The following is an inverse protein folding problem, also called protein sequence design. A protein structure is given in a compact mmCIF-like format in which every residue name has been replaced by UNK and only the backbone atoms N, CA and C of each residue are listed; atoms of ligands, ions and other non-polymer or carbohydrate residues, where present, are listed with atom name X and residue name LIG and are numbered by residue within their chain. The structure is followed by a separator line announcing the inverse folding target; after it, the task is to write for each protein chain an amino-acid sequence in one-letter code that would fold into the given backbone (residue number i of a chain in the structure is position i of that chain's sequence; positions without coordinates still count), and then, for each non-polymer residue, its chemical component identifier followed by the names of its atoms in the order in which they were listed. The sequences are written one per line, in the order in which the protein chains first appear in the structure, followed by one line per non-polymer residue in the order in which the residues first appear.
data_IF_238106585544
#
_entry.id   IF_238106585544
#
_cell.length_a   1.000
_cell.length_b   1.000
_cell.length_c   1.000
_cell.angle_alpha   90.00
_cell.angle_beta   90.00
_cell.angle_gamma   90.00
#
_symmetry.space_group_name_H-M   'P 1'
#
loop_
_entity.id
_entity.type
_entity.pdbx_description
1 polymer ?
#
# COMPACT_ATOMS: atom_id res chain seq x y z
N UNK A 1 -6.32 -14.45 10.87
CA UNK A 1 -7.06 -14.29 9.21
C UNK A 1 -6.81 -12.73 8.75
N UNK A 2 -6.00 -12.79 7.48
CA UNK A 2 -5.83 -12.20 6.97
C UNK A 2 -7.06 -11.32 5.97
N UNK A 3 -6.56 -9.72 6.15
CA UNK A 3 -7.66 -9.20 5.08
C UNK A 3 -7.27 -8.15 3.86
N UNK A 4 -7.81 -7.65 3.46
CA UNK A 4 -7.81 -6.86 1.94
C UNK A 4 -8.36 -5.52 2.80
N UNK A 5 -7.88 -4.30 2.62
CA UNK A 5 -8.67 -3.46 3.17
C UNK A 5 -8.34 -2.21 2.28
N UNK A 6 -8.97 -1.09 1.64
CA UNK A 6 -9.76 0.22 1.06
C UNK A 6 -9.43 1.33 1.44
N UNK A 7 -8.43 1.76 0.68
CA UNK A 7 -8.26 3.25 1.22
C UNK A 7 -9.06 4.42 0.17
N UNK A 8 -9.44 5.18 0.60
CA UNK A 8 -10.52 5.98 -0.72
C UNK A 8 -9.63 7.45 -0.38
N UNK A 9 -9.28 7.70 0.73
CA UNK A 9 -9.11 8.85 0.97
C UNK A 9 -7.48 9.57 0.54
N UNK A 10 -7.29 10.97 0.82
CA UNK A 10 -5.91 11.19 0.29
C UNK A 10 -4.97 11.16 1.50
N UNK A 11 -4.06 11.27 1.45
CA UNK A 11 -2.87 11.22 2.48
C UNK A 11 -1.59 10.87 2.34
N UNK A 12 -0.78 9.81 3.55
CA UNK A 12 0.12 9.52 3.39
C UNK A 12 0.29 8.38 4.31
N UNK A 13 0.59 7.21 3.69
CA UNK A 13 0.89 6.03 4.22
C UNK A 13 2.75 5.74 4.41
N UNK A 14 2.65 5.42 6.02
CA UNK A 14 4.27 5.22 6.30
C UNK A 14 4.11 4.34 7.25
N UNK A 15 5.71 3.34 7.77
CA UNK A 15 5.68 2.20 8.59
C UNK A 15 6.19 3.40 10.36
N UNK A 16 5.47 3.03 10.91
CA UNK A 16 6.16 3.91 12.25
C UNK A 16 6.07 2.37 13.34
N UNK A 17 7.35 2.10 13.82
CA UNK A 17 7.71 1.18 14.36
C UNK A 17 7.59 -0.48 13.11
N UNK A 18 6.46 -0.96 13.84
CA UNK A 18 6.09 -2.31 13.48
C UNK A 18 4.54 -2.03 12.87
N UNK A 19 4.23 -1.36 12.46
CA UNK A 19 2.96 -0.91 12.35
C UNK A 19 2.66 0.41 11.22
N UNK A 20 1.74 -0.38 10.52
CA UNK A 20 1.31 1.07 9.44
C UNK A 20 0.46 2.17 10.04
N UNK A 21 0.65 3.39 9.61
CA UNK A 21 0.34 4.79 10.22
C UNK A 21 -0.07 5.20 8.70
N UNK A 22 -1.59 5.50 8.87
CA UNK A 22 -1.97 5.98 7.49
C UNK A 22 -2.68 7.82 8.37
N UNK A 23 -2.20 9.06 7.73
CA UNK A 23 -2.30 9.74 7.73
C UNK A 23 -3.28 10.65 6.46
N UNK A 24 -3.98 11.39 7.17
CA UNK A 24 -5.29 11.79 6.40
C UNK A 24 -5.45 13.35 7.09
N UNK A 25 -6.23 14.38 6.06
CA UNK A 25 -7.03 15.19 7.20
C UNK A 25 -7.67 15.10 8.31
N UNK A 26 -7.70 14.36 8.36
CA UNK A 26 -8.57 13.14 9.57
C UNK A 26 -7.85 13.01 11.17
N UNK A 27 -6.40 12.69 10.48
CA UNK A 27 -5.25 12.81 11.94
C UNK A 27 -5.23 11.37 10.89
N UNK A 28 -3.87 10.69 12.13
CA UNK A 28 -3.38 9.51 12.56
C UNK A 28 -4.26 8.16 12.09
N UNK A 29 -3.96 7.27 12.03
CA UNK A 29 -4.78 5.79 12.51
C UNK A 29 -3.70 4.81 12.04
N UNK A 30 -3.55 4.02 12.43
CA UNK A 30 -2.86 2.79 12.87
C UNK A 30 -3.65 1.42 12.46
N UNK A 31 -2.68 0.95 11.56
CA UNK A 31 -3.28 -0.09 11.28
C UNK A 31 -2.67 -1.45 11.53
N UNK A 32 -3.21 -2.57 11.85
CA UNK A 32 -2.88 -3.45 12.57
C UNK A 32 -2.23 -4.66 10.77
N UNK A 33 -0.71 -4.90 10.55
CA UNK A 33 -0.15 -4.96 9.40
C UNK A 33 -0.24 -6.58 9.79
N UNK A 34 -0.44 -7.43 10.68
CA UNK A 34 -0.19 -8.82 10.24
C UNK A 34 -1.74 -9.33 9.86
N UNK A 35 -3.08 -8.50 10.32
CA UNK A 35 -3.77 -8.31 9.83
C UNK A 35 -4.80 -8.21 8.46
N UNK A 36 -3.34 -7.79 7.92
CA UNK A 36 -3.71 -7.22 6.63
C UNK A 36 -2.58 -7.98 5.20
N UNK A 37 -3.41 -8.64 4.34
CA UNK A 37 -2.56 -8.91 3.26
C UNK A 37 -2.65 -8.47 1.95
N UNK A 38 -3.48 -7.48 1.79
CA UNK A 38 -3.69 -6.21 0.47
C UNK A 38 -4.09 -5.18 0.91
N UNK A 39 -4.01 -4.12 0.48
CA UNK A 39 -4.17 -2.29 0.16
C UNK A 39 -4.33 -1.79 -0.89
N UNK A 40 -5.67 -1.92 -0.68
CA UNK A 40 -6.57 -1.31 -1.95
C UNK A 40 -6.10 0.22 -2.16
N UNK A 41 -5.16 1.24 -2.72
CA UNK A 41 -5.30 2.82 -2.73
C UNK A 41 -6.20 3.47 -3.79
N UNK A 42 -7.47 4.11 -3.36
CA UNK A 42 -8.14 4.60 -4.30
C UNK A 42 -7.89 6.08 -4.34
N UNK A 43 -7.13 6.57 -3.36
CA UNK A 43 -6.78 8.20 -2.85
C UNK A 43 -5.40 8.39 -3.71
N UNK A 44 -5.19 9.58 -3.70
CA UNK A 44 -4.15 10.05 -3.69
C UNK A 44 -2.65 9.68 -2.51
N UNK A 45 -2.05 8.94 -2.38
CA UNK A 45 -1.42 8.74 -1.31
C UNK A 45 0.09 8.79 -1.52
N UNK A 46 0.70 9.76 -0.52
CA UNK A 46 2.30 9.53 -0.80
C UNK A 46 2.76 7.73 0.13
N UNK A 47 4.01 7.93 -0.74
CA UNK A 47 4.41 6.49 0.00
C UNK A 47 5.95 6.42 -0.29
N UNK A 48 7.12 6.00 0.78
CA UNK A 48 8.46 6.55 0.64
C UNK A 48 9.12 4.68 0.62
N UNK A 49 10.20 4.73 0.39
CA UNK A 49 11.10 3.20 0.16
C UNK A 49 10.77 2.54 1.42
N UNK A 50 10.74 3.28 2.51
CA UNK A 50 10.96 2.30 3.79
C UNK A 50 9.48 1.84 4.03
N UNK A 51 8.87 2.31 3.75
CA UNK A 51 7.17 1.23 3.80
C UNK A 51 7.13 0.24 2.62
N UNK A 52 8.07 0.62 1.56
CA UNK A 52 7.86 -0.32 0.12
C UNK A 52 8.39 -1.44 1.47
N UNK A 53 9.97 -1.30 1.78
CA UNK A 53 10.65 -2.71 2.05
C UNK A 53 9.65 -2.92 3.59
N UNK A 54 9.34 -2.17 4.25
CA UNK A 54 8.38 -2.96 5.58
C UNK A 54 7.18 -3.92 4.88
N UNK A 55 6.38 -3.25 3.80
CA UNK A 55 5.41 -4.16 3.49
C UNK A 55 6.00 -5.96 2.40
N UNK A 56 7.01 -5.42 2.14
CA UNK A 56 8.02 -6.80 1.20
C UNK A 56 8.34 -7.36 2.26
N UNK A 57 8.68 -6.88 3.46
CA UNK A 57 9.06 -8.17 4.74
C UNK A 57 7.72 -8.87 5.21
N UNK A 58 6.75 -8.27 5.32
CA UNK A 58 5.41 -8.72 5.67
C UNK A 58 4.49 -9.29 4.78
N UNK A 59 4.97 -9.58 3.25
CA UNK A 59 4.30 -9.87 2.35
C UNK A 59 3.03 -9.54 1.73
N UNK A 60 3.17 -7.97 1.96
CA UNK A 60 1.79 -7.41 2.09
C UNK A 60 1.89 -6.71 0.74
N UNK A 61 0.50 -6.94 0.11
CA UNK A 61 0.53 -6.40 -1.66
C UNK A 61 0.02 -5.04 -1.69
N UNK A 62 0.12 -3.97 -2.31
CA UNK A 62 0.07 -3.30 -2.95
C UNK A 62 -0.66 -2.74 -4.32
N UNK A 63 -2.27 -2.40 -4.22
CA UNK A 63 -2.75 -2.22 -5.54
C UNK A 63 -3.36 -0.52 -5.76
N UNK A 64 -2.75 -0.31 -6.77
CA UNK A 64 -2.96 1.47 -7.06
C UNK A 64 -4.21 1.49 -8.42
N UNK A 65 -4.67 2.35 -7.88
CA UNK A 65 -6.01 2.87 -8.70
C UNK A 65 -5.81 4.45 -8.83
N UNK A 66 -6.42 5.11 -9.98
CA UNK A 66 -6.41 6.26 -10.18
C UNK A 66 -7.85 6.91 -9.56
N UNK A 67 -7.90 7.80 -9.69
CA UNK A 67 -9.12 8.84 -8.91
C UNK A 67 -10.63 8.14 -9.61
N UNK A 68 -10.75 7.97 -10.79
CA UNK A 68 -11.73 6.83 -10.94
C UNK A 68 -12.13 5.76 -10.87
N UNK A 69 -10.70 5.15 -10.42
CA UNK A 69 -11.28 3.64 -9.37
C UNK A 69 -10.62 2.77 -10.69
N UNK A 70 -10.12 3.07 -11.80
CA UNK A 70 -9.37 2.38 -12.67
C UNK A 70 -8.01 1.94 -12.01
N UNK A 71 -7.99 0.26 -11.93
CA UNK A 71 -6.31 -0.21 -12.27
C UNK A 71 -5.62 0.37 -12.20
N UNK A 72 -4.26 0.66 -11.93
CA UNK A 72 -3.41 1.43 -12.59
C UNK A 72 -1.68 0.40 -12.32
N UNK A 73 -1.50 -0.32 -11.36
CA UNK A 73 -0.47 -0.85 -10.96
C UNK A 73 -0.46 -1.56 -9.54
N UNK A 74 0.19 -2.58 -9.13
CA UNK A 74 0.44 -3.39 -8.47
C UNK A 74 1.89 -3.44 -7.89
N UNK A 75 2.09 -3.52 -6.58
CA UNK A 75 3.41 -3.70 -5.95
C UNK A 75 3.23 -4.46 -5.21
N UNK A 76 4.19 -5.92 -5.57
CA UNK A 76 4.36 -7.78 -5.08
C UNK A 76 5.49 -7.60 -4.43
N UNK A 77 5.50 -8.17 -3.12
CA UNK A 77 6.44 -8.31 -2.43
C UNK A 77 7.97 -9.47 -2.59
N UNK A 78 8.93 -9.51 -2.52
CA UNK A 78 9.28 -10.74 -3.01
C UNK A 78 10.40 -11.45 -1.89
N UNK A 79 9.79 -12.32 -1.93
CA UNK A 79 10.06 -13.51 -0.67
C UNK A 79 11.67 -13.40 -0.86
N UNK A 80 12.45 -14.05 -1.99
CA UNK A 80 13.67 -14.02 -1.35
C UNK A 80 15.07 -13.29 -2.00
N UNK A 81 14.39 -11.86 -2.26
CA UNK A 81 15.25 -10.79 -2.73
C UNK A 81 14.88 -9.77 -1.73
N UNK A 82 14.26 -9.63 -0.81
CA UNK A 82 14.22 -8.47 0.43
C UNK A 82 14.03 -7.50 -0.47
N UNK A 83 13.02 -7.42 -1.26
CA UNK A 83 12.88 -6.18 -2.33
C UNK A 83 11.58 -6.71 -3.30
N UNK A 84 10.71 -5.63 -3.46
CA UNK A 84 9.61 -5.74 -4.08
C UNK A 84 9.79 -5.04 -5.41
N UNK A 85 8.81 -5.57 -6.48
CA UNK A 85 8.59 -5.05 -7.64
C UNK A 85 7.73 -4.40 -7.90
N UNK A 86 7.74 -3.39 -9.35
CA UNK A 86 6.39 -2.66 -9.70
C UNK A 86 5.49 -2.81 -10.63
N UNK A 87 4.84 -3.53 -10.65
CA UNK A 87 4.00 -4.12 -11.94
C UNK A 87 3.15 -3.16 -12.19
N UNK A 88 3.31 -2.23 -13.59
CA UNK A 88 2.37 -1.16 -13.85
C UNK A 88 1.91 -1.16 -15.04
N UNK A 89 0.33 -1.57 -15.39
CA UNK A 89 -0.39 -1.58 -15.81
C UNK A 89 -0.99 -0.28 -17.02
N UNK A 90 -0.46 -0.10 -18.46
CA UNK A 90 -0.48 1.19 -18.94
C UNK A 90 -1.93 1.09 -19.58
N UNK A 91 -2.44 1.63 -19.38
CA UNK A 91 -3.69 2.02 -20.10
C UNK A 91 -3.64 2.92 -21.35
N UNK A 92 -3.44 2.37 -22.33
CA UNK A 92 -3.38 3.28 -23.70
C UNK A 92 -5.21 3.79 -24.19
N UNK A 93 -4.92 4.98 -24.73
CA UNK A 93 -6.54 5.38 -24.89
C UNK A 93 -6.04 6.42 -26.40
#
# INVERSE_FOLDING_TARGET
MKKSIYIFKDGQLKRESNTLCLITEEGKRFLPIEDISEIHILGEMDLNKRLLEFLTEKEVILHFYNHYGYYTGTYYPRQHLNSGFMIAKQVEH
#
